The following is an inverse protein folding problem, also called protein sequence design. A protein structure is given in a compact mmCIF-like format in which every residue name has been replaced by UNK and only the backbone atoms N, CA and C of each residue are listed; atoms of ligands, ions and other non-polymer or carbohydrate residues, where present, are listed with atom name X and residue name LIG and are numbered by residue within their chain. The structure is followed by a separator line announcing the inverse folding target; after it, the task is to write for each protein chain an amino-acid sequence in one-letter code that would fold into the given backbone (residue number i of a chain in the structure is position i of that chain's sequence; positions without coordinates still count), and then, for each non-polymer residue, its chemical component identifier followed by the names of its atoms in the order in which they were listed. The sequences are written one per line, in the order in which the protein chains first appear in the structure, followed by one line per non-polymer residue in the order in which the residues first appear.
data_IF_211347546682
#
_entry.id   IF_211347546682
#
_cell.length_a   1.000
_cell.length_b   1.000
_cell.length_c   1.000
_cell.angle_alpha   90.00
_cell.angle_beta   90.00
_cell.angle_gamma   90.00
#
_symmetry.space_group_name_H-M   'P 1'
#
loop_
_entity.id
_entity.type
_entity.pdbx_description
1 polymer ?
#
# COMPACT_ATOMS: atom_id res chain seq x y z
N UNK A 1 0.11 -23.34 1.31
CA UNK A 1 0.10 -22.09 2.80
C UNK A 1 0.45 -20.46 1.45
N UNK A 2 0.19 -19.52 1.79
CA UNK A 2 0.82 -18.34 1.26
C UNK A 2 1.25 -17.63 2.08
N UNK A 3 2.43 -17.14 2.09
CA UNK A 3 2.94 -16.34 3.49
C UNK A 3 2.40 -15.04 3.15
N UNK A 4 2.11 -14.31 4.55
CA UNK A 4 1.75 -12.42 4.69
C UNK A 4 2.36 -11.99 3.74
N UNK A 5 4.10 -12.19 3.67
CA UNK A 5 4.53 -11.54 2.55
C UNK A 5 4.57 -11.50 1.61
N UNK A 6 3.81 -12.88 0.85
CA UNK A 6 3.83 -12.99 -0.44
C UNK A 6 2.18 -12.07 -1.16
N UNK A 7 1.21 -12.52 0.18
CA UNK A 7 0.21 -11.46 -0.23
C UNK A 7 0.16 -10.56 -0.03
N UNK A 8 1.39 -9.35 0.58
CA UNK A 8 1.54 -8.67 0.52
C UNK A 8 1.75 -7.94 -0.93
N UNK A 9 3.03 -8.59 -1.39
CA UNK A 9 3.69 -8.16 -2.65
C UNK A 9 2.35 -8.51 -3.83
N UNK A 10 2.12 -9.24 -4.18
CA UNK A 10 0.72 -10.18 -4.96
C UNK A 10 -0.52 -8.65 -5.05
N UNK A 11 -0.73 -8.33 -3.94
CA UNK A 11 -1.90 -7.47 -3.83
C UNK A 11 -2.08 -6.35 -3.23
N UNK A 12 -1.21 -6.44 -2.17
CA UNK A 12 -1.44 -4.87 -0.90
C UNK A 12 -0.52 -3.90 -1.90
N UNK A 13 0.83 -4.35 -1.78
CA UNK A 13 1.43 -3.27 -2.09
C UNK A 13 1.30 -2.70 -3.87
N UNK A 14 0.95 -3.56 -4.71
CA UNK A 14 0.80 -2.88 -6.16
C UNK A 14 -0.84 -2.28 -5.62
N UNK A 15 -1.47 -2.37 -4.70
CA UNK A 15 -2.71 -1.05 -4.63
C UNK A 15 -2.06 -0.30 -4.67
N UNK A 16 -1.38 -0.31 -3.54
CA UNK A 16 -0.99 1.56 -2.59
C UNK A 16 -0.58 2.12 -3.59
N UNK A 17 0.67 1.00 -4.23
CA UNK A 17 2.05 2.22 -5.72
C UNK A 17 0.80 2.50 -6.48
N UNK A 18 -0.13 1.74 -7.02
CA UNK A 18 -1.18 2.30 -8.27
C UNK A 18 -1.62 3.36 -7.48
N UNK A 19 -2.30 3.33 -6.36
CA UNK A 19 -2.83 4.49 -5.76
C UNK A 19 -2.29 5.68 -5.75
N UNK A 20 -0.72 5.64 -5.31
CA UNK A 20 0.23 6.42 -4.98
C UNK A 20 0.60 7.25 -6.77
N UNK A 21 0.83 6.71 -7.60
CA UNK A 21 1.01 6.95 -8.99
C UNK A 21 -0.17 7.68 -9.32
N UNK A 22 -1.32 7.55 -9.35
CA UNK A 22 -2.63 8.03 -9.61
C UNK A 22 -2.64 9.25 -9.05
N UNK A 23 -2.29 9.63 -7.72
CA UNK A 23 -2.13 10.63 -6.61
C UNK A 23 -1.45 11.68 -7.32
N UNK A 24 -0.17 11.18 -7.47
CA UNK A 24 0.76 11.91 -7.99
C UNK A 24 0.80 12.65 -9.88
N UNK A 25 -0.23 10.97 -10.37
CA UNK A 25 -0.51 11.75 -11.77
C UNK A 25 -1.81 13.00 -11.65
N UNK A 26 -2.51 12.94 -11.03
CA UNK A 26 -3.50 14.04 -10.91
C UNK A 26 -2.98 15.33 -10.65
N UNK A 27 -1.95 15.35 -9.41
CA UNK A 27 -1.60 16.74 -9.21
C UNK A 27 -0.39 17.10 -10.07
N UNK A 28 -0.44 16.59 -11.54
CA UNK A 28 0.28 16.78 -12.46
C UNK A 28 1.98 16.72 -12.32
N UNK A 29 2.33 15.66 -11.74
CA UNK A 29 3.67 15.46 -11.38
C UNK A 29 4.07 14.71 -12.86
N UNK A 30 5.05 14.66 -13.79
CA UNK A 30 5.26 14.32 -14.91
C UNK A 30 5.80 12.86 -14.76
N UNK A 31 5.41 12.50 -15.42
CA UNK A 31 5.52 10.57 -15.48
C UNK A 31 7.08 9.92 -14.99
N UNK A 32 8.98 11.08 -15.82
CA UNK A 32 9.65 10.40 -15.46
C UNK A 32 9.99 10.71 -13.90
N UNK A 33 9.25 11.74 -13.11
CA UNK A 33 9.79 12.13 -11.79
C UNK A 33 8.94 11.14 -10.84
N UNK A 34 7.57 10.26 -11.51
CA UNK A 34 6.85 9.08 -10.80
C UNK A 34 7.87 8.12 -10.64
N UNK A 35 8.66 7.96 -11.68
CA UNK A 35 9.29 6.66 -11.86
C UNK A 35 10.36 6.94 -10.98
N UNK A 36 11.14 7.84 -10.65
CA UNK A 36 11.91 8.61 -10.01
C UNK A 36 11.53 8.03 -8.57
N UNK A 37 10.63 9.02 -8.31
CA UNK A 37 10.16 8.86 -6.83
C UNK A 37 9.45 7.92 -6.25
N UNK A 38 8.82 6.97 -6.94
CA UNK A 38 7.77 5.53 -6.61
C UNK A 38 9.27 4.28 -6.90
N UNK A 39 10.17 4.56 -7.22
CA UNK A 39 11.32 3.60 -7.71
C UNK A 39 10.47 2.67 -8.67
N UNK A 40 9.81 2.75 -9.88
CA UNK A 40 9.47 1.83 -10.29
C UNK A 40 9.27 2.06 -11.81
N UNK A 41 9.13 0.67 -13.11
CA UNK A 41 9.35 0.89 -14.32
C UNK A 41 8.29 2.09 -14.60
N UNK A 42 8.78 3.03 -16.06
CA UNK A 42 8.04 3.49 -16.65
C UNK A 42 7.10 2.66 -17.37
N UNK A 43 6.45 2.02 -17.50
CA UNK A 43 6.16 0.83 -18.51
C UNK A 43 4.84 0.53 -17.14
N UNK A 44 5.68 0.30 -15.52
CA UNK A 44 4.43 -0.04 -14.50
C UNK A 44 3.50 1.10 -14.57
N UNK A 45 4.16 2.71 -14.50
CA UNK A 45 3.65 3.81 -14.47
C UNK A 45 2.35 3.83 -15.48
N UNK A 46 2.53 3.37 -17.14
CA UNK A 46 1.93 3.57 -17.78
C UNK A 46 0.56 2.55 -17.49
N UNK A 47 0.61 1.60 -17.38
CA UNK A 47 -0.24 0.38 -16.75
C UNK A 47 -0.77 0.10 -15.59
N UNK A 48 -0.36 1.50 -14.63
CA UNK A 48 -1.36 1.29 -13.25
C UNK A 48 -2.14 3.09 -13.55
N UNK A 49 -1.77 3.80 -14.70
CA UNK A 49 -2.55 4.36 -15.24
C UNK A 49 -3.92 4.04 -15.71
N UNK A 50 -3.63 3.22 -16.74
CA UNK A 50 -4.17 2.41 -17.55
C UNK A 50 -5.25 1.66 -16.92
N UNK A 51 -5.15 1.52 -15.60
CA UNK A 51 -6.01 0.68 -14.95
C UNK A 51 -5.69 -0.97 -15.00
N UNK A 52 -4.33 -1.31 -16.31
CA UNK A 52 -4.02 -2.63 -16.31
C UNK A 52 -3.30 -3.46 -15.16
N UNK A 53 -2.56 -2.65 -14.43
CA UNK A 53 -2.31 -3.43 -13.44
C UNK A 53 -2.68 -2.45 -11.42
N UNK A 54 -2.78 -3.39 -10.70
CA UNK A 54 -3.01 -3.04 -9.13
C UNK A 54 -4.37 -2.52 -9.26
N UNK A 55 -5.37 -3.03 -10.06
CA UNK A 55 -6.66 -3.10 -9.51
C UNK A 55 -7.11 -4.03 -8.97
N UNK A 56 -6.61 -5.15 -8.39
CA UNK A 56 -7.14 -6.56 -7.81
C UNK A 56 -7.90 -5.94 -6.30
N UNK A 57 -6.87 -4.94 -5.69
CA UNK A 57 -7.85 -4.94 -4.81
C UNK A 57 -8.17 -3.11 -4.32
N UNK A 58 -9.85 -2.90 -4.29
CA UNK A 58 -9.97 -1.49 -4.08
C UNK A 58 -10.09 -1.00 -2.68
N UNK A 59 -8.96 0.14 -3.02
CA UNK A 59 -8.77 0.46 -1.68
C UNK A 59 -9.65 1.94 -1.11
N UNK A 60 -10.47 2.07 -1.88
CA UNK A 60 -11.81 3.02 -1.60
C UNK A 60 -12.38 3.19 -0.46
N UNK A 61 -12.72 2.21 -0.18
CA UNK A 61 -13.41 1.43 1.16
C UNK A 61 -12.93 2.16 2.48
N UNK A 62 -11.12 2.28 2.54
CA UNK A 62 -10.14 2.61 3.46
C UNK A 62 -9.63 3.78 3.31
N UNK A 63 -10.93 4.94 3.92
CA UNK A 63 -10.37 6.02 3.87
C UNK A 63 -9.19 6.65 4.45
N UNK A 64 -9.35 5.66 6.04
CA UNK A 64 -7.95 6.07 6.40
C UNK A 64 -6.40 6.14 5.64
N UNK A 65 -6.71 4.96 4.63
CA UNK A 65 -5.54 4.25 3.94
C UNK A 65 -5.13 5.32 3.02
N UNK A 66 -6.47 5.84 2.04
CA UNK A 66 -6.43 6.38 1.06
C UNK A 66 -5.80 8.52 1.27
N UNK A 67 -6.36 8.61 2.47
CA UNK A 67 -5.93 10.05 3.39
C UNK A 67 -3.96 9.45 3.40
N UNK A 68 -3.48 8.49 4.00
CA UNK A 68 -2.17 8.29 4.07
C UNK A 68 -1.78 8.57 2.67
N UNK A 69 -2.09 8.09 1.47
CA UNK A 69 -1.40 7.59 0.46
C UNK A 69 -1.58 9.20 -0.33
N UNK A 70 -2.75 9.63 -0.23
CA UNK A 70 -2.50 10.94 -0.48
C UNK A 70 -1.89 12.42 -0.03
N UNK A 71 -1.75 11.98 1.64
CA UNK A 71 -0.22 12.83 2.28
C UNK A 71 0.87 12.30 2.01
N UNK A 72 0.79 11.39 1.77
CA UNK A 72 2.53 11.28 0.65
C UNK A 72 2.74 11.31 -0.67
N UNK A 73 1.72 11.62 -1.56
CA UNK A 73 1.93 12.05 -2.54
C UNK A 73 1.77 13.95 -2.65
N UNK A 74 1.61 14.50 -1.39
CA UNK A 74 1.72 15.78 -1.16
C UNK A 74 3.50 15.70 -0.98
N UNK A 75 3.55 14.76 0.14
CA UNK A 75 5.04 15.42 0.85
C UNK A 75 6.29 14.51 -0.30
N UNK A 76 5.83 13.66 -1.07
CA UNK A 76 7.13 13.02 -1.83
C UNK A 76 7.85 13.79 -2.42
N UNK A 77 7.79 15.42 -2.55
CA UNK A 77 8.18 16.29 -3.95
C UNK A 77 9.86 15.85 -3.21
N UNK A 78 9.50 16.20 -1.79
CA UNK A 78 11.23 16.52 -1.03
C UNK A 78 11.57 15.36 -0.25
N UNK A 79 11.11 14.30 -1.33
CA UNK A 79 11.83 12.82 -0.53
C UNK A 79 12.61 12.25 -0.96
N UNK A 80 13.58 11.67 -0.23
CA UNK A 80 14.29 10.49 -1.15
C UNK A 80 13.08 9.51 -1.92
N UNK A 81 13.73 8.84 -2.72
CA UNK A 81 13.64 7.43 -3.15
C UNK A 81 12.91 6.49 -1.96
N UNK A 82 14.23 5.85 -1.51
CA UNK A 82 14.38 5.24 -0.26
C UNK A 82 13.20 5.96 0.93
N UNK A 83 12.86 6.80 1.17
CA UNK A 83 11.86 7.77 1.90
C UNK A 83 10.78 7.63 1.48
N UNK A 84 10.61 7.60 0.40
CA UNK A 84 9.15 7.21 -0.25
C UNK A 84 8.90 5.88 -0.11
N UNK A 85 9.54 4.94 -0.17
CA UNK A 85 9.50 3.37 -0.05
C UNK A 85 9.37 3.07 0.86
N UNK A 86 10.31 3.69 2.19
CA UNK A 86 10.25 3.22 3.50
C UNK A 86 8.21 4.04 3.93
N UNK A 87 7.74 4.94 3.68
CA UNK A 87 6.53 5.11 3.50
C UNK A 87 5.77 4.36 2.95
N UNK A 88 5.72 4.00 1.59
CA UNK A 88 4.41 2.69 1.42
C UNK A 88 4.76 1.49 1.77
N UNK A 89 6.14 1.22 2.56
CA UNK A 89 6.08 0.19 3.38
C UNK A 89 5.35 0.35 4.90
N UNK A 90 5.35 1.23 5.37
CA UNK A 90 4.57 2.11 6.15
C UNK A 90 2.84 2.12 6.22
N UNK A 91 2.37 2.21 5.17
CA UNK A 91 1.02 2.07 4.74
C UNK A 91 1.10 0.61 4.24
N UNK A 92 1.71 0.10 3.72
CA UNK A 92 1.16 -1.54 3.62
C UNK A 92 0.97 -2.16 5.31
N UNK A 93 2.15 -1.95 5.72
CA UNK A 93 2.05 -2.66 7.22
C UNK A 93 1.06 -2.10 8.42
N UNK A 94 0.55 -0.53 7.83
CA UNK A 94 -0.69 -0.26 8.84
C UNK A 94 -2.05 -0.95 8.39
N UNK A 95 -2.54 -1.32 6.55
CA UNK A 95 -3.28 -2.06 6.18
C UNK A 95 -3.02 -3.16 6.97
N UNK A 96 -2.05 -3.83 6.57
CA UNK A 96 -2.35 -5.05 7.37
C UNK A 96 -2.77 -5.33 8.74
N UNK A 97 -1.54 -4.14 9.63
CA UNK A 97 -2.21 -3.87 11.20
C UNK A 97 -3.55 -3.89 11.22
N UNK A 98 -4.39 -3.11 10.71
CA UNK A 98 -6.06 -3.15 10.51
C UNK A 98 -7.31 -4.57 10.44
N UNK A 99 -6.32 -5.15 9.95
CA UNK A 99 -7.02 -6.82 9.37
C UNK A 99 -7.42 -6.17 8.14
N UNK A 100 -7.62 -5.22 7.58
CA UNK A 100 -8.30 -4.38 6.02
C UNK A 100 -7.99 -5.88 5.08
N UNK A 101 -7.38 -6.31 5.15
CA UNK A 101 -6.76 -7.58 3.82
C UNK A 101 -7.26 -8.84 4.56
N UNK A 102 -8.05 -9.15 5.62
CA UNK A 102 -8.50 -10.50 5.96
C UNK A 102 -9.66 -11.22 5.19
N UNK A 103 -10.82 -10.11 5.10
CA UNK A 103 -11.83 -10.95 3.88
C UNK A 103 -10.76 -11.66 2.60
N UNK A 104 -10.10 -10.55 1.81
CA UNK A 104 -9.41 -10.91 0.65
C UNK A 104 -8.30 -12.53 1.02
N UNK A 105 -7.80 -12.37 2.23
CA UNK A 105 -7.04 -13.32 2.77
C UNK A 105 -7.54 -14.68 2.81
N UNK A 106 -9.14 -14.60 3.68
CA UNK A 106 -9.72 -15.68 3.67
C UNK A 106 -10.21 -16.83 2.15
N UNK A 107 -10.43 -15.84 1.11
CA UNK A 107 -10.76 -16.32 0.02
C UNK A 107 -9.54 -17.01 -0.48
N UNK A 108 -8.47 -16.25 -0.36
CA UNK A 108 -7.24 -16.95 -0.93
C UNK A 108 -6.83 -18.10 -0.29
N UNK A 109 -6.83 -18.01 1.02
CA UNK A 109 -6.57 -19.08 2.04
C UNK A 109 -7.98 -19.49 3.17
N UNK A 110 -8.60 -20.39 2.80
CA UNK A 110 -9.99 -20.86 3.39
C UNK A 110 -10.06 -21.40 4.65
N UNK A 111 -8.84 -22.03 5.42
CA UNK A 111 -8.35 -22.19 6.61
C UNK A 111 -7.86 -21.40 7.67
N UNK A 112 -8.25 -20.18 6.99
CA UNK A 112 -7.90 -18.77 8.19
C UNK A 112 -9.54 -18.36 8.62
N UNK A 113 -9.79 -18.52 9.78
CA UNK A 113 -10.20 -17.38 10.51
C UNK A 113 -10.45 -16.05 11.06
N UNK A 114 -10.81 -15.23 10.36
CA UNK A 114 -9.83 -13.96 10.58
C UNK A 114 -10.82 -13.19 11.83
N UNK A 115 -11.73 -13.81 12.59
CA UNK A 115 -11.92 -13.69 13.95
C UNK A 115 -11.69 -13.56 15.07
N UNK A 116 -10.31 -15.28 14.52
CA UNK A 116 -9.06 -15.80 15.55
C UNK A 116 -7.77 -15.06 15.25
N UNK A 117 -7.49 -15.03 13.85
CA UNK A 117 -5.78 -14.60 13.69
C UNK A 117 -5.66 -13.52 13.84
N UNK A 118 -4.13 -12.96 14.50
CA UNK A 118 -4.21 -12.13 15.46
C UNK A 118 -2.29 -11.74 14.82
N UNK A 119 -1.81 -12.50 13.63
CA UNK A 119 -0.65 -12.11 13.45
C UNK A 119 -0.24 -10.98 12.89
N UNK A 120 -0.69 -10.38 12.28
CA UNK A 120 -0.71 -8.98 11.75
C UNK A 120 -1.14 -7.64 12.76
N UNK A 121 -1.81 -7.86 13.60
CA UNK A 121 -1.91 -6.75 14.77
C UNK A 121 -0.92 -7.03 15.79
N UNK A 122 -0.79 -8.39 15.95
CA UNK A 122 0.23 -8.63 16.81
C UNK A 122 1.73 -8.60 16.45
N UNK A 123 1.95 -8.77 15.11
CA UNK A 123 3.61 -8.38 14.63
C UNK A 123 3.34 -6.55 14.19
N UNK A 124 2.27 -5.90 14.26
CA UNK A 124 2.97 -4.74 13.33
C UNK A 124 2.06 -3.61 13.90
N UNK A 125 1.08 -3.70 14.87
CA UNK A 125 -0.02 -2.43 15.08
C UNK A 125 1.11 -1.51 16.56
N UNK A 126 2.29 -1.99 17.10
CA UNK A 126 2.94 -1.49 17.55
C UNK A 126 3.74 -0.66 17.56
N UNK A 127 3.70 -0.64 15.86
CA UNK A 127 4.46 0.29 14.84
C UNK A 127 3.78 1.67 14.71
N UNK A 128 2.41 1.96 15.25
CA UNK A 128 1.52 2.54 15.44
C UNK A 128 1.15 2.98 16.33
N UNK A 129 1.37 2.43 17.48
CA UNK A 129 1.01 3.08 18.60
C UNK A 129 1.79 4.29 18.97
N UNK A 130 1.45 5.52 19.52
CA UNK A 130 2.11 6.98 19.83
C UNK A 130 3.63 5.99 20.76
N UNK A 131 4.35 6.56 20.98
CA UNK A 131 5.32 6.43 22.02
C UNK A 131 4.81 6.61 23.62
N UNK A 132 4.91 5.69 24.16
CA UNK A 132 4.47 5.96 25.67
C UNK A 132 5.63 7.01 25.59
N UNK A 133 5.66 8.21 26.61
CA UNK A 133 6.02 9.44 26.80
C UNK A 133 6.56 8.63 28.30
#
# INVERSE_FOLDING_TARGET
MRSIFELAYRYIEPAIRRQLVLELYKRGVDRRRIVELVGISSSLVTRYIAGQRGNMLDLTPYRDVTMLISQLAEKSMGMSKEQVEEQIYRIVLYFLSHKYFCNVHRVLVPDIDPTKCQICPSLFKKLFSKPRA
#
